data_IF_949787137161
#
_entry.id   IF_949787137161
#
_cell.length_a   1.000
_cell.length_b   1.000
_cell.length_c   1.000
_cell.angle_alpha   90.00
_cell.angle_beta   90.00
_cell.angle_gamma   90.00
#
_symmetry.space_group_name_H-M   'P 1'
#
loop_
_entity.id
_entity.type
_entity.pdbx_description
1 polymer ?
#
# COMPACT_ATOMS: atom_id res chain seq x y z
N UNK A 1 11.64 -17.01 7.70
CA UNK A 1 10.17 -16.95 7.83
C UNK A 1 10.24 -16.69 9.31
N UNK A 2 10.96 -17.18 10.12
CA UNK A 2 10.75 -16.89 11.81
C UNK A 2 11.36 -15.67 11.87
N UNK A 3 12.34 -14.90 11.06
CA UNK A 3 13.20 -13.53 11.15
C UNK A 3 11.40 -12.72 10.80
N UNK A 4 10.77 -12.80 10.03
CA UNK A 4 9.39 -11.75 9.62
C UNK A 4 8.82 -11.72 10.77
N UNK A 5 8.60 -13.07 11.59
CA UNK A 5 7.99 -13.43 12.75
C UNK A 5 8.10 -12.81 13.86
N UNK A 6 9.71 -12.66 14.15
CA UNK A 6 10.23 -12.03 14.87
C UNK A 6 10.07 -10.57 15.17
N UNK A 7 10.06 -9.88 13.55
CA UNK A 7 10.19 -8.43 13.45
C UNK A 7 8.86 -8.01 13.88
N UNK A 8 7.52 -9.17 13.38
CA UNK A 8 5.71 -8.91 13.53
C UNK A 8 5.95 -8.65 15.06
N UNK A 9 6.55 -9.72 15.82
CA UNK A 9 5.95 -9.89 17.30
C UNK A 9 6.65 -8.26 17.93
N UNK A 10 7.63 -8.21 17.54
CA UNK A 10 8.63 -7.29 17.80
C UNK A 10 7.71 -6.26 17.94
N UNK A 11 7.52 -5.76 16.92
CA UNK A 11 6.51 -4.80 16.24
C UNK A 11 5.50 -4.44 17.16
N UNK A 12 4.57 -5.50 17.49
CA UNK A 12 3.45 -5.63 18.22
C UNK A 12 3.79 -5.14 19.36
N UNK A 13 5.01 -5.76 19.79
CA UNK A 13 4.97 -5.33 21.44
C UNK A 13 5.46 -3.87 21.94
N UNK A 14 6.46 -3.27 20.83
CA UNK A 14 6.23 -1.78 21.11
C UNK A 14 4.83 -1.18 20.43
N UNK A 15 4.21 -1.26 19.46
CA UNK A 15 3.12 -0.57 19.60
C UNK A 15 2.00 -0.93 21.11
N UNK A 16 2.20 -1.65 21.65
CA UNK A 16 1.54 -1.83 23.43
C UNK A 16 2.41 -1.28 24.25
N UNK A 17 3.80 -1.44 24.29
CA UNK A 17 4.46 -0.34 24.61
C UNK A 17 4.00 0.64 25.35
N UNK A 18 3.72 1.24 23.97
CA UNK A 18 3.32 3.19 24.25
C UNK A 18 1.55 2.83 24.68
N UNK A 19 0.32 2.50 23.72
CA UNK A 19 -0.99 2.11 23.79
C UNK A 19 -1.47 1.49 25.30
N UNK A 20 -0.92 0.96 25.68
CA UNK A 20 -0.67 0.53 27.28
C UNK A 20 -1.11 1.37 28.77
N UNK A 21 0.46 2.39 28.76
CA UNK A 21 0.72 3.04 29.99
C UNK A 21 -0.66 4.17 30.10
N UNK A 22 -1.01 4.59 29.14
CA UNK A 22 -2.10 5.75 28.99
C UNK A 22 -3.63 5.40 29.00
N UNK A 23 -3.71 3.67 28.67
CA UNK A 23 -4.81 2.96 28.85
C UNK A 23 -5.13 2.43 30.19
N UNK A 24 -4.13 2.13 30.95
CA UNK A 24 -3.48 2.12 32.24
C UNK A 24 -3.81 2.50 33.58
N UNK A 25 -3.58 4.22 33.54
CA UNK A 25 -3.68 5.19 33.61
C UNK A 25 -4.98 5.24 33.59
N UNK A 26 -6.00 5.55 35.00
CA UNK A 26 -7.45 5.78 34.84
C UNK A 26 -6.76 7.36 35.01
N UNK A 27 -8.50 7.93 33.87
CA UNK A 27 -8.55 9.13 34.38
C UNK A 27 -8.50 9.69 35.58
N UNK A 28 -7.66 10.13 36.38
CA UNK A 28 -7.57 10.90 37.19
C UNK A 28 -8.78 11.88 37.05
N UNK A 29 -9.99 11.27 37.78
CA UNK A 29 -11.37 12.78 37.63
C UNK A 29 -10.52 13.64 38.83
N UNK A 30 -10.03 14.78 38.21
CA UNK A 30 -9.52 15.63 38.59
C UNK A 30 -10.23 17.02 39.39
N UNK A 31 -11.26 16.12 39.90
CA UNK A 31 -12.92 16.75 40.62
C UNK A 31 -12.09 16.68 41.96
N UNK A 32 -11.34 16.03 42.54
CA UNK A 32 -10.62 15.93 44.13
C UNK A 32 -9.34 16.35 44.40
N UNK A 33 -8.83 17.19 43.00
CA UNK A 33 -7.89 17.75 43.25
C UNK A 33 -7.49 19.48 43.59
N UNK A 34 -8.44 20.07 43.05
CA UNK A 34 -8.85 21.43 43.12
C UNK A 34 -9.42 21.87 44.51
N UNK A 35 -10.59 21.37 44.70
CA UNK A 35 -10.67 21.31 46.39
C UNK A 35 -9.96 21.06 47.28
N UNK A 36 -8.76 19.84 47.00
CA UNK A 36 -7.85 19.67 47.90
C UNK A 36 -7.03 20.72 48.21
N UNK A 37 -6.44 21.56 46.75
CA UNK A 37 -5.67 22.63 47.08
C UNK A 37 -6.07 24.03 47.19
N UNK A 38 -7.54 23.70 47.22
CA UNK A 38 -8.14 25.16 47.34
C UNK A 38 -8.01 24.90 49.62
N UNK A 39 -8.57 24.24 49.98
CA UNK A 39 -8.72 23.31 51.40
C UNK A 39 -7.13 24.00 51.59
N UNK A 40 -6.02 23.83 51.16
CA UNK A 40 -4.79 23.58 51.88
C UNK A 40 -4.50 24.92 52.16
N UNK A 41 -4.53 26.04 51.12
CA UNK A 41 -4.83 27.20 50.75
C UNK A 41 -5.19 28.05 51.92
N UNK A 42 -6.39 28.33 51.97
CA UNK A 42 -7.11 28.22 53.12
C UNK A 42 -6.73 28.14 54.87
N UNK A 43 -6.10 27.06 55.00
CA UNK A 43 -5.66 26.14 56.05
C UNK A 43 -4.51 27.27 56.44
N UNK A 44 -3.49 27.49 55.42
CA UNK A 44 -2.15 28.27 55.59
C UNK A 44 -2.67 29.87 55.80
N UNK A 45 -3.43 30.39 55.10
CA UNK A 45 -4.00 32.02 55.82
C UNK A 45 -4.51 31.68 57.30
N UNK A 46 -4.82 30.74 57.39
CA UNK A 46 -5.69 31.03 58.85
C UNK A 46 -4.71 30.52 60.00
N UNK A 47 -3.26 29.85 59.66
CA UNK A 47 -2.72 30.28 60.65
C UNK A 47 -1.82 31.45 60.78
N UNK A 48 -1.60 31.92 59.65
CA UNK A 48 -1.06 33.20 59.11
C UNK A 48 -1.54 34.08 60.17
N UNK A 49 -3.34 34.23 59.97
CA UNK A 49 -4.16 35.44 60.88
C UNK A 49 -4.04 35.10 62.03
N UNK A 50 -3.53 33.79 62.88
CA UNK A 50 -4.00 33.24 63.95
C UNK A 50 -2.29 33.63 64.76
N UNK A 51 -1.22 33.76 63.93
CA UNK A 51 0.19 34.09 64.31
C UNK A 51 -0.03 35.42 64.61
N UNK A 52 -0.75 36.43 63.78
CA UNK A 52 -0.67 38.00 63.82
C UNK A 52 -1.51 38.35 65.33
N UNK A 53 -2.46 37.49 65.17
CA UNK A 53 -2.87 37.82 66.45
C UNK A 53 -2.49 37.82 67.74
N UNK A 54 -1.49 36.53 67.66
CA UNK A 54 -0.90 35.95 68.96
C UNK A 54 0.26 37.02 68.81
N UNK A 55 0.71 37.55 67.93
CA UNK A 55 1.95 38.36 68.19
C UNK A 55 1.38 39.91 68.19
N UNK A 56 0.14 40.12 68.43
CA UNK A 56 -0.84 41.10 69.41
C UNK A 56 -0.80 42.34 68.00
N UNK A 57 -0.70 42.00 66.75
CA UNK A 57 -0.70 43.04 65.74
C UNK A 57 -1.99 43.16 65.11
N UNK A 58 -3.09 42.15 65.86
CA UNK A 58 -4.59 42.61 65.51
C UNK A 58 -5.24 42.49 66.80
N UNK A 59 -6.28 43.38 66.62
CA UNK A 59 -7.25 43.71 67.91
C UNK A 59 -8.37 42.25 67.79
N UNK A 60 -8.90 41.86 68.87
CA UNK A 60 -9.89 40.70 68.86
C UNK A 60 -10.75 41.00 67.62
N UNK A 61 -11.54 41.78 67.71
CA UNK A 61 -12.64 42.47 66.91
C UNK A 61 -12.13 42.16 65.00
N UNK A 62 -11.15 42.60 65.00
CA UNK A 62 -10.47 42.25 63.58
C UNK A 62 -9.95 40.90 62.68
N UNK A 63 -9.48 40.30 63.79
CA UNK A 63 -9.20 38.95 63.49
C UNK A 63 -10.47 37.92 63.71
N UNK A 64 -11.49 38.21 64.45
CA UNK A 64 -13.15 37.68 64.01
C UNK A 64 -13.70 37.57 63.39
N UNK A 65 -13.30 39.25 62.60
CA UNK A 65 -13.73 39.39 61.29
C UNK A 65 -13.41 39.01 60.09
N UNK A 66 -11.96 38.98 59.74
CA UNK A 66 -10.89 38.45 58.66
C UNK A 66 -11.55 36.89 58.61
N UNK A 67 -11.58 36.32 60.54
CA UNK A 67 -11.87 35.00 60.05
C UNK A 67 -13.50 34.22 59.64
N UNK A 68 -14.22 35.06 60.16
CA UNK A 68 -15.26 34.93 59.21
C UNK A 68 -15.79 35.28 58.07
N UNK A 69 -14.83 36.36 57.13
CA UNK A 69 -14.90 36.48 55.90
C UNK A 69 -13.92 35.18 55.09
N UNK A 70 -12.75 34.84 55.97
CA UNK A 70 -12.26 33.64 55.10
C UNK A 70 -13.01 32.38 55.22
N UNK A 71 -13.92 32.02 56.48
CA UNK A 71 -14.89 31.09 56.25
C UNK A 71 -15.57 30.84 55.27
N UNK A 72 -16.19 32.07 55.41
CA UNK A 72 -18.08 32.37 54.27
C UNK A 72 -17.15 31.94 52.80
N UNK A 73 -16.05 32.35 52.53
CA UNK A 73 -15.46 32.29 51.14
C UNK A 73 -14.69 30.86 51.12
N UNK A 74 -14.25 30.00 51.77
CA UNK A 74 -14.25 28.48 51.79
C UNK A 74 -15.85 28.07 51.56
N UNK A 75 -16.73 28.70 52.28
CA UNK A 75 -18.12 27.96 51.51
C UNK A 75 -18.46 28.03 50.38
N UNK A 76 -17.45 28.73 49.38
CA UNK A 76 -18.69 29.57 48.41
C UNK A 76 -17.71 28.61 47.57
N UNK A 77 -15.88 28.72 47.79
CA UNK A 77 -14.77 28.23 46.83
C UNK A 77 -15.42 26.47 46.90
N UNK A 78 -15.84 26.08 47.76
CA UNK A 78 -15.78 24.55 48.36
C UNK A 78 -17.62 24.52 48.76
N UNK A 79 -18.43 24.38 47.64
CA UNK A 79 -19.44 23.68 47.75
C UNK A 79 -19.70 22.54 48.73
N UNK A 80 -20.63 22.37 49.94
CA UNK A 80 -20.56 20.94 50.28
C UNK A 80 -20.82 19.98 49.91
N UNK A 81 -20.49 18.56 49.49
CA UNK A 81 -20.68 17.45 48.56
C UNK A 81 -22.11 17.43 48.87
N UNK A 82 -23.27 18.11 48.10
CA UNK A 82 -24.95 17.46 48.05
C UNK A 82 -24.53 16.94 47.23
N UNK A 83 -24.68 15.21 47.00
CA UNK A 83 -24.86 14.47 46.27
C UNK A 83 -26.54 14.72 46.26
N UNK A 84 -27.04 15.49 45.35
CA UNK A 84 -28.24 15.90 44.38
C UNK A 84 -27.98 16.92 43.58
N UNK A 85 -27.50 16.11 42.10
CA UNK A 85 -27.13 16.95 40.78
C UNK A 85 -26.93 16.22 40.20
N UNK A 86 -27.84 15.21 39.55
CA UNK A 86 -27.92 14.53 38.55
C UNK A 86 -27.87 15.17 37.09
N UNK A 87 -27.12 16.37 36.77
CA UNK A 87 -26.90 16.43 35.45
C UNK A 87 -26.71 15.10 34.54
N UNK A 88 -27.25 14.73 33.46
CA UNK A 88 -27.15 13.62 32.99
C UNK A 88 -25.58 14.09 31.90
N UNK A 89 -24.53 13.42 32.60
CA UNK A 89 -23.33 13.25 31.84
C UNK A 89 -23.67 11.88 31.32
N UNK A 90 -23.13 11.90 29.73
CA UNK A 90 -23.01 10.82 29.10
C UNK A 90 -22.26 9.63 30.27
N UNK A 91 -23.24 8.23 30.09
CA UNK A 91 -22.74 6.88 30.84
C UNK A 91 -20.90 7.32 30.50
N UNK A 92 -20.25 7.68 31.14
CA UNK A 92 -18.32 7.50 30.86
C UNK A 92 -18.88 5.63 31.11
N UNK A 93 -18.21 5.22 29.99
CA UNK A 93 -18.46 4.00 29.07
C UNK A 93 -17.59 3.24 29.81
N UNK A 94 -17.66 2.90 31.58
CA UNK A 94 -16.70 1.85 32.72
C UNK A 94 -16.58 0.60 32.33
N UNK A 95 -17.13 0.08 30.42
CA UNK A 95 -17.09 -0.94 29.55
C UNK A 95 -15.96 -0.37 28.71
N UNK A 96 -15.34 0.15 28.61
CA UNK A 96 -14.45 0.27 27.62
C UNK A 96 -13.03 -0.38 27.73
N UNK A 97 -12.50 -0.56 28.79
CA UNK A 97 -11.27 -1.31 29.41
C UNK A 97 -11.42 -2.63 28.51
N UNK A 98 -12.66 -3.54 28.86
CA UNK A 98 -13.46 -4.87 28.61
C UNK A 98 -13.04 -4.93 27.08
N UNK A 99 -13.68 -3.98 26.59
CA UNK A 99 -13.50 -3.60 25.13
C UNK A 99 -12.78 -3.43 24.34
N UNK A 100 -11.90 -2.22 24.76
CA UNK A 100 -10.62 -2.95 24.30
C UNK A 100 -9.60 -3.93 24.33
N UNK A 101 -9.35 -4.55 25.50
CA UNK A 101 -8.75 -5.18 25.82
C UNK A 101 -9.68 -6.55 24.50
N UNK A 102 -10.56 -6.71 24.73
CA UNK A 102 -11.81 -7.63 23.85
C UNK A 102 -10.97 -7.34 22.42
N UNK A 103 -11.38 -6.30 21.93
CA UNK A 103 -10.55 -5.43 20.17
C UNK A 103 -9.23 -5.86 20.09
N UNK A 104 -8.03 -5.75 20.91
CA UNK A 104 -6.62 -5.70 20.75
C UNK A 104 -6.78 -6.75 20.89
N UNK A 105 -7.50 -8.05 21.34
CA UNK A 105 -6.90 -9.27 21.15
C UNK A 105 -7.56 -10.16 20.21
N UNK A 106 -9.41 -10.08 20.24
CA UNK A 106 -10.30 -10.24 18.63
C UNK A 106 -9.50 -9.36 17.58
N UNK A 107 -8.80 -8.37 17.35
CA UNK A 107 -8.71 -8.24 15.87
C UNK A 107 -7.34 -8.91 15.26
N UNK A 108 -6.29 -9.12 15.83
CA UNK A 108 -5.32 -10.11 15.93
C UNK A 108 -5.77 -11.44 15.63
N UNK A 109 -6.80 -11.96 16.63
CA UNK A 109 -7.13 -13.42 16.32
C UNK A 109 -8.07 -13.42 14.94
N UNK A 110 -8.59 -12.43 14.97
CA UNK A 110 -9.25 -12.42 13.44
C UNK A 110 -8.95 -12.21 11.97
N UNK A 111 -7.75 -11.66 11.92
CA UNK A 111 -6.90 -11.43 11.23
C UNK A 111 -5.80 -13.02 10.76
N UNK A 112 -5.39 -13.67 11.97
CA UNK A 112 -5.03 -15.05 12.17
C UNK A 112 -6.26 -16.05 11.59
N UNK A 113 -7.37 -15.96 12.00
CA UNK A 113 -8.39 -17.06 11.42
C UNK A 113 -8.96 -16.82 10.12
N UNK A 114 -9.05 -15.12 9.44
CA UNK A 114 -8.92 -14.96 7.93
C UNK A 114 -7.76 -14.86 7.06
N UNK A 115 -6.31 -14.81 7.77
CA UNK A 115 -5.77 -15.68 6.69
C UNK A 115 -5.74 -16.78 6.89
N UNK A 116 -5.85 -18.20 8.00
CA UNK A 116 -6.49 -19.48 7.41
C UNK A 116 -7.38 -19.44 6.53
N UNK A 117 -8.54 -18.80 7.15
CA UNK A 117 -10.06 -19.04 5.93
C UNK A 117 -9.47 -18.77 4.73
N UNK A 118 -9.06 -17.37 4.28
CA UNK A 118 -9.06 -16.73 2.99
C UNK A 118 -7.54 -16.51 2.18
N UNK A 119 -6.55 -16.96 3.23
CA UNK A 119 -5.49 -17.33 2.78
C UNK A 119 -5.33 -18.38 2.22
N UNK A 120 -4.14 -18.77 1.24
CA UNK A 120 -3.87 -20.16 1.10
C UNK A 120 -2.44 -20.56 1.78
N UNK A 121 -2.51 -20.82 3.04
CA UNK A 121 -1.08 -21.31 3.75
C UNK A 121 -1.10 -22.84 3.20
N UNK A 122 -1.86 -23.31 2.40
CA UNK A 122 -1.71 -24.92 1.47
C UNK A 122 -0.92 -24.29 0.70
N UNK A 123 -0.62 -23.22 0.14
CA UNK A 123 0.61 -22.91 -1.06
C UNK A 123 1.38 -23.36 -1.13
N UNK A 124 2.05 -23.05 -0.03
CA UNK A 124 3.53 -23.13 0.90
C UNK A 124 3.46 -24.58 0.46
N UNK A 125 2.58 -25.33 1.13
CA UNK A 125 2.41 -26.66 1.82
C UNK A 125 2.50 -28.00 0.26
N UNK A 126 1.76 -27.07 -0.51
CA UNK A 126 1.84 -27.94 -2.30
C UNK A 126 2.87 -27.76 -2.98
N UNK A 127 3.91 -27.09 -2.78
CA UNK A 127 4.96 -26.94 -3.37
C UNK A 127 5.83 -27.93 -2.69
N UNK A 128 5.52 -28.43 -1.60
CA UNK A 128 6.08 -29.69 -0.85
C UNK A 128 5.74 -30.99 -1.12
N UNK A 129 4.41 -31.14 -1.37
CA UNK A 129 3.80 -32.75 -1.39
C UNK A 129 3.87 -32.63 -2.65
N UNK A 130 3.62 -31.49 -4.06
CA UNK A 130 3.96 -32.14 -5.26
C UNK A 130 5.04 -32.71 -5.63
N UNK A 131 6.62 -32.08 -4.37
CA UNK A 131 7.62 -32.78 -3.91
C UNK A 131 7.52 -34.51 -4.16
N UNK A 132 6.46 -35.36 -3.55
CA UNK A 132 6.38 -36.18 -3.17
C UNK A 132 5.72 -37.24 -3.58
N UNK A 133 4.72 -37.29 -4.96
CA UNK A 133 4.34 -37.34 -5.74
C UNK A 133 5.04 -38.28 -7.22
N UNK A 134 5.98 -36.79 -7.28
CA UNK A 134 7.17 -37.49 -8.02
C UNK A 134 8.25 -38.70 -8.02
N UNK A 135 8.94 -39.36 -8.67
CA UNK A 135 9.65 -40.47 -8.25
C UNK A 135 10.59 -39.77 -7.24
N UNK A 136 11.39 -40.39 -6.93
CA UNK A 136 12.49 -39.41 -5.47
C UNK A 136 13.47 -39.22 -6.19
N UNK A 137 13.76 -37.69 -6.09
CA UNK A 137 14.44 -37.06 -6.42
C UNK A 137 15.66 -37.09 -4.67
N UNK A 138 16.76 -37.83 -4.51
CA UNK A 138 17.82 -37.42 -3.55
C UNK A 138 17.80 -36.08 -2.92
N UNK A 139 17.33 -36.36 -1.65
CA UNK A 139 17.21 -34.97 -0.73
C UNK A 139 18.79 -34.35 -0.23
N UNK A 140 18.94 -33.46 -0.66
CA UNK A 140 19.69 -32.34 0.38
C UNK A 140 21.17 -32.31 0.95
N UNK A 141 21.79 -31.57 0.03
CA UNK A 141 22.94 -31.17 1.42
C UNK A 141 22.39 -29.28 0.85
N UNK A 142 22.68 -28.31 1.59
CA UNK A 142 22.32 -27.06 1.52
C UNK A 142 22.96 -26.50 0.72
N UNK A 143 24.25 -26.34 -0.29
CA UNK A 143 25.17 -26.28 -1.34
C UNK A 143 24.98 -25.85 -2.48
N UNK A 144 23.78 -26.58 -2.87
CA UNK A 144 23.44 -26.20 -4.33
C UNK A 144 22.58 -24.80 -4.85
N UNK A 145 22.79 -23.78 -4.68
CA UNK A 145 22.15 -23.13 -4.73
C UNK A 145 22.21 -21.75 -5.83
N UNK A 146 23.15 -22.33 -6.88
CA UNK A 146 23.48 -21.34 -8.59
C UNK A 146 22.61 -22.09 -9.38
N UNK A 147 21.94 -23.30 -9.24
CA UNK A 147 21.76 -24.09 -10.51
C UNK A 147 19.73 -23.55 -10.50
N UNK A 148 18.95 -23.08 -10.16
CA UNK A 148 17.81 -22.94 -9.87
C UNK A 148 17.95 -21.67 -10.94
N UNK A 149 18.38 -20.45 -10.65
CA UNK A 149 18.96 -19.40 -11.47
C UNK A 149 19.84 -19.52 -12.19
N UNK A 150 20.45 -20.78 -12.73
CA UNK A 150 21.06 -21.01 -14.27
C UNK A 150 20.34 -20.64 -15.43
N UNK A 151 21.14 -20.29 -16.26
CA UNK A 151 20.24 -20.27 -17.96
C UNK A 151 19.65 -21.46 -18.30
N UNK A 152 20.08 -22.76 -17.73
CA UNK A 152 19.59 -23.85 -17.89
C UNK A 152 18.29 -24.19 -17.03
N UNK A 153 18.53 -23.92 -15.54
CA UNK A 153 17.59 -23.94 -14.62
C UNK A 153 16.21 -23.22 -15.17
N UNK A 154 16.18 -21.89 -15.84
CA UNK A 154 15.31 -20.68 -16.35
C UNK A 154 14.62 -21.93 -17.56
N UNK A 155 15.40 -22.46 -18.59
CA UNK A 155 15.29 -23.07 -19.66
C UNK A 155 14.43 -24.56 -19.53
N UNK A 156 14.86 -25.30 -18.51
CA UNK A 156 14.04 -26.17 -18.32
C UNK A 156 12.57 -25.85 -17.34
N UNK A 157 12.59 -24.57 -16.95
CA UNK A 157 11.14 -24.47 -16.45
C UNK A 157 10.28 -23.95 -17.28
N UNK A 158 10.58 -23.30 -18.52
CA UNK A 158 10.31 -22.64 -19.77
C UNK A 158 9.47 -24.01 -20.07
N UNK A 159 10.45 -24.77 -20.79
CA UNK A 159 10.30 -25.76 -21.28
C UNK A 159 8.80 -26.34 -20.38
N UNK A 160 8.76 -26.68 -19.17
CA UNK A 160 7.88 -27.57 -18.60
C UNK A 160 6.66 -26.81 -18.42
N UNK A 161 6.71 -25.14 -18.60
CA UNK A 161 5.25 -24.71 -18.51
C UNK A 161 5.15 -24.74 -19.67
N UNK A 162 5.58 -24.68 -21.46
CA UNK A 162 5.14 -25.12 -22.47
C UNK A 162 4.20 -26.44 -22.47
N UNK A 163 5.36 -27.57 -22.01
CA UNK A 163 4.08 -28.74 -22.49
C UNK A 163 3.18 -28.82 -21.28
N UNK A 164 3.13 -28.26 -20.25
CA UNK A 164 1.72 -28.23 -19.45
C UNK A 164 1.05 -27.56 -20.24
N UNK A 165 0.68 -26.55 -20.72
CA UNK A 165 0.51 -25.30 -21.46
C UNK A 165 0.05 -26.61 -22.59
N UNK A 166 0.56 -27.34 -23.34
CA UNK A 166 0.03 -27.82 -24.36
C UNK A 166 -0.97 -28.89 -24.34
N UNK A 167 -1.17 -28.98 -23.04
CA UNK A 167 -2.13 -30.43 -22.62
C UNK A 167 -2.98 -29.60 -21.73
N UNK A 168 -3.19 -28.63 -21.30
CA UNK A 168 -3.80 -27.65 -21.04
C UNK A 168 -4.08 -26.22 -21.67
N UNK A 169 -4.69 -26.37 -22.61
CA UNK A 169 -4.07 -25.32 -23.72
C UNK A 169 -4.80 -24.15 -23.44
N UNK A 170 -6.27 -24.25 -22.06
CA UNK A 170 -7.19 -23.12 -21.95
C UNK A 170 -6.67 -22.33 -20.53
N UNK A 171 -5.52 -22.29 -20.29
CA UNK A 171 -4.79 -20.87 -19.59
C UNK A 171 -4.23 -19.62 -20.24
N UNK A 172 -5.35 -18.46 -20.46
CA UNK A 172 -4.67 -17.26 -20.78
C UNK A 172 -3.43 -16.44 -19.95
N UNK A 173 -3.39 -16.85 -18.73
CA UNK A 173 -1.99 -16.16 -18.20
C UNK A 173 -1.23 -17.34 -18.05
N UNK A 174 -1.21 -18.18 -17.72
CA UNK A 174 -0.11 -19.23 -18.16
C UNK A 174 0.83 -18.76 -19.63
N UNK A 175 -0.18 -18.71 -20.57
CA UNK A 175 0.42 -18.25 -22.12
C UNK A 175 0.85 -17.48 -22.00
N UNK A 176 0.43 -16.17 -21.06
CA UNK A 176 1.25 -15.07 -21.05
C UNK A 176 2.82 -14.95 -20.65
N UNK A 177 2.24 -15.40 -19.80
CA UNK A 177 3.94 -15.73 -18.71
C UNK A 177 4.88 -16.97 -19.59
N UNK A 178 4.22 -17.71 -20.73
CA UNK A 178 5.60 -18.34 -21.32
C UNK A 178 5.80 -17.32 -22.45
N UNK A 179 4.72 -16.22 -22.53
CA UNK A 179 5.28 -15.39 -23.66
C UNK A 179 6.67 -14.45 -22.99
N UNK A 180 6.14 -13.87 -21.92
CA UNK A 180 7.09 -12.88 -20.94
C UNK A 180 8.55 -13.70 -20.74
N UNK A 181 8.23 -14.97 -20.64
CA UNK A 181 9.74 -15.73 -20.28
C UNK A 181 10.10 -15.74 -21.42
N UNK A 182 9.85 -16.17 -22.95
CA UNK A 182 10.54 -16.43 -24.23
C UNK A 182 11.27 -14.80 -24.56
N UNK A 183 10.30 -13.70 -24.14
CA UNK A 183 10.31 -12.49 -24.64
C UNK A 183 11.64 -12.14 -23.47
N UNK A 184 11.91 -12.31 -22.63
CA UNK A 184 12.99 -12.33 -21.44
C UNK A 184 14.48 -13.20 -21.94
N UNK A 185 14.06 -14.32 -23.02
CA UNK A 185 15.27 -14.94 -23.25
C UNK A 185 15.63 -14.61 -24.71
N UNK A 186 15.17 -13.67 -25.15
CA UNK A 186 15.11 -13.05 -26.88
C UNK A 186 14.77 -14.07 -27.58
N UNK A 187 14.03 -14.95 -27.08
CA UNK A 187 13.04 -15.70 -28.12
C UNK A 187 12.29 -15.59 -28.74
N UNK A 188 12.00 -14.45 -29.32
CA UNK A 188 10.80 -13.70 -29.88
C UNK A 188 9.88 -14.26 -30.40
N UNK A 189 10.43 -15.09 -31.47
CA UNK A 189 9.43 -15.98 -32.66
C UNK A 189 8.90 -16.59 -31.51
N UNK A 190 9.15 -17.52 -30.50
CA UNK A 190 8.12 -18.71 -29.34
C UNK A 190 7.50 -17.31 -28.90
N UNK A 191 8.06 -16.81 -27.97
CA UNK A 191 7.11 -15.50 -27.79
C UNK A 191 5.58 -14.87 -28.21
N UNK A 192 6.03 -14.82 -29.41
CA UNK A 192 4.53 -14.09 -30.31
C UNK A 192 3.76 -15.15 -30.06
N UNK A 193 4.13 -16.37 -30.81
CA UNK A 193 3.16 -17.35 -31.02
C UNK A 193 2.33 -17.82 -29.35
N UNK A 194 3.29 -17.80 -28.36
CA UNK A 194 2.09 -17.72 -26.75
C UNK A 194 1.31 -16.66 -26.19
N UNK A 195 1.85 -15.56 -27.32
CA UNK A 195 1.38 -14.11 -27.35
C UNK A 195 -0.12 -14.29 -28.11
N UNK A 196 0.03 -14.94 -29.24
CA UNK A 196 -1.08 -14.85 -30.13
C UNK A 196 -2.16 -16.20 -29.36
N UNK A 197 -1.79 -17.36 -28.83
CA UNK A 197 -2.58 -18.13 -27.75
C UNK A 197 -3.44 -17.53 -26.86
N UNK A 198 -2.11 -16.41 -25.90
CA UNK A 198 -3.05 -15.84 -24.97
C UNK A 198 -4.14 -14.68 -25.26
N UNK A 199 -3.94 -14.03 -26.11
CA UNK A 199 -4.90 -13.32 -26.76
C UNK A 199 -6.16 -13.75 -27.39
N UNK A 200 -5.68 -14.67 -27.72
CA UNK A 200 -7.46 -15.65 -28.89
C UNK A 200 -7.79 -16.13 -27.04
N UNK A 201 -7.87 -16.23 -26.06
CA UNK A 201 -8.22 -16.76 -24.85
C UNK A 201 -8.50 -15.36 -24.37
N UNK A 202 -7.85 -14.41 -24.17
CA UNK A 202 -8.37 -12.81 -23.37
C UNK A 202 -8.16 -12.18 -24.54
N UNK A 203 -9.00 -11.77 -25.55
CA UNK A 203 -9.33 -11.03 -26.79
C UNK A 203 -9.84 -9.56 -26.49
N UNK A 204 -10.12 -9.80 -24.80
CA UNK A 204 -10.24 -8.17 -24.70
C UNK A 204 -9.56 -7.28 -23.50
N UNK A 205 -7.92 -7.68 -23.35
CA UNK A 205 -6.67 -6.99 -22.85
C UNK A 205 -6.08 -6.74 -23.71
N UNK A 206 -6.01 -5.16 -23.79
CA UNK A 206 -5.22 -4.61 -24.58
C UNK A 206 -3.69 -4.82 -24.15
N UNK A 207 -2.98 -4.35 -23.40
CA UNK A 207 -2.28 -4.52 -22.97
C UNK A 207 -1.40 -6.31 -23.40
N UNK A 208 -2.15 -7.17 -23.72
CA UNK A 208 -1.86 -8.45 -24.18
C UNK A 208 -1.92 -8.03 -25.92
N UNK A 209 -2.78 -7.45 -26.26
CA UNK A 209 -2.35 -7.04 -28.15
C UNK A 209 -1.32 -6.39 -28.31
N UNK A 210 -0.67 -5.51 -27.45
CA UNK A 210 0.55 -4.62 -27.43
C UNK A 210 1.69 -5.23 -27.28
N UNK A 211 2.01 -6.49 -26.20
CA UNK A 211 3.11 -7.33 -26.13
C UNK A 211 2.98 -7.92 -26.95
N UNK A 212 2.07 -8.55 -27.90
CA UNK A 212 2.07 -9.30 -28.87
C UNK A 212 2.61 -9.07 -30.11
N UNK A 213 2.11 -7.67 -30.59
CA UNK A 213 2.16 -6.54 -31.60
C UNK A 213 4.16 -6.37 -31.50
N UNK A 214 4.56 -5.58 -30.25
CA UNK A 214 5.53 -5.71 -30.01
C UNK A 214 7.17 -6.74 -30.01
N UNK A 215 6.40 -8.45 -29.44
CA UNK A 215 7.04 -9.14 -29.47
C UNK A 215 6.95 -9.63 -31.14
N UNK A 216 6.76 -9.55 -31.92
CA UNK A 216 6.30 -10.00 -32.98
C UNK A 216 7.03 -9.01 -34.09
N UNK A 217 7.01 -7.82 -34.11
CA UNK A 217 8.06 -7.11 -34.38
C UNK A 217 9.59 -7.46 -34.53
N UNK A 218 9.61 -7.32 -33.02
CA UNK A 218 11.23 -8.07 -32.27
C UNK A 218 11.44 -9.52 -33.02
N UNK A 219 10.33 -9.91 -33.07
CA UNK A 219 10.77 -11.31 -34.25
C UNK A 219 11.42 -11.17 -35.68
N UNK A 220 10.54 -10.12 -36.15
CA UNK A 220 10.85 -9.51 -37.72
C UNK A 220 11.78 -8.71 -37.81
N UNK A 221 13.00 -8.71 -36.83
CA UNK A 221 13.82 -7.56 -37.10
C UNK A 221 13.74 -6.00 -36.87
N UNK A 222 12.65 -5.49 -35.90
CA UNK A 222 12.56 -4.39 -35.06
C UNK A 222 11.09 -3.61 -36.25
N UNK A 223 10.57 -4.63 -37.18
CA UNK A 223 9.58 -3.64 -38.40
C UNK A 223 8.48 -3.64 -37.58
N UNK A 224 7.48 -2.56 -37.44
CA UNK A 224 6.58 -2.27 -37.19
C UNK A 224 5.47 -2.17 -38.07
N UNK A 225 6.11 -2.12 -39.59
CA UNK A 225 4.84 -2.59 -40.93
C UNK A 225 4.18 -4.14 -40.98
N UNK A 226 3.14 -4.39 -41.41
CA UNK A 226 2.03 -5.08 -41.17
C UNK A 226 1.32 -5.61 -40.15
N UNK A 227 1.36 -7.14 -39.81
CA UNK A 227 0.52 -7.48 -39.02
C UNK A 227 0.90 -6.59 -37.12
N UNK A 228 1.90 -6.50 -36.82
CA UNK A 228 2.33 -5.41 -35.75
C UNK A 228 1.11 -4.23 -35.95
N UNK A 229 1.46 -3.44 -36.74
CA UNK A 229 0.13 -2.17 -36.78
C UNK A 229 -1.19 -3.07 -36.72
N UNK A 230 -1.76 -4.18 -37.32
CA UNK A 230 -2.90 -4.46 -36.89
C UNK A 230 -3.42 -4.67 -35.39
N UNK A 231 -2.48 -5.68 -34.78
CA UNK A 231 -2.16 -5.78 -33.20
C UNK A 231 -2.62 -4.33 -32.69
N UNK A 232 -1.82 -3.59 -32.94
CA UNK A 232 -1.06 -2.36 -32.05
C UNK A 232 -2.83 -1.65 -32.72
N UNK A 233 -3.50 -1.41 -33.51
CA UNK A 233 -4.96 -1.12 -33.74
C UNK A 233 -6.01 -2.06 -32.82
N UNK A 234 -5.83 -3.00 -33.18
CA UNK A 234 -6.58 -3.71 -32.12
C UNK A 234 -6.42 -3.21 -30.44
N UNK A 235 -5.06 -3.38 -30.27
CA UNK A 235 -4.92 -2.73 -28.69
C UNK A 235 -5.40 -1.72 -28.10
N UNK A 236 -5.46 -0.46 -29.24
CA UNK A 236 -6.14 1.18 -29.70
C UNK A 236 -7.32 1.18 -29.43
N UNK A 237 -8.19 0.44 -29.70
CA UNK A 237 -9.23 0.02 -30.37
C UNK A 237 -10.13 -0.13 -28.83
N UNK A 238 -9.29 -1.23 -27.68
CA UNK A 238 -9.95 -1.53 -26.64
C UNK A 238 -9.46 -0.42 -25.06
N UNK A 239 -8.24 -0.11 -25.39
CA UNK A 239 -7.80 1.18 -25.06
C UNK A 239 -7.36 2.33 -25.87
N UNK A 240 -7.44 3.28 -25.99
CA UNK A 240 -7.17 4.12 -26.92
C UNK A 240 -6.42 5.05 -26.23
N UNK A 241 -6.27 4.98 -24.89
CA UNK A 241 -4.88 5.70 -24.17
C UNK A 241 -4.21 4.82 -23.57
N UNK A 242 -3.78 3.67 -24.09
CA UNK A 242 -2.74 2.45 -23.83
C UNK A 242 -1.16 3.50 -24.26
N UNK A 243 -0.41 3.65 -22.97
CA UNK A 243 0.36 4.36 -23.51
C UNK A 243 1.94 3.60 -24.51
N UNK A 244 2.24 2.64 -24.23
CA UNK A 244 2.88 1.75 -25.18
C UNK A 244 2.52 1.29 -26.40
N UNK A 245 1.02 1.53 -26.46
CA UNK A 245 0.18 1.17 -28.03
C UNK A 245 0.33 2.56 -29.25
N UNK A 246 0.23 3.23 -28.12
CA UNK A 246 0.20 4.75 -28.49
C UNK A 246 1.80 5.26 -29.08
N UNK A 247 2.53 5.31 -28.04
CA UNK A 247 4.02 4.73 -28.44
C UNK A 247 4.61 4.50 -29.82
N UNK A 248 4.50 2.69 -30.07
CA UNK A 248 4.08 1.72 -31.00
C UNK A 248 3.61 2.06 -32.32
N UNK A 249 2.56 2.63 -32.41
CA UNK A 249 1.36 3.63 -33.48
C UNK A 249 2.46 4.45 -33.93
N UNK A 250 2.48 5.52 -32.98
CA UNK A 250 3.37 6.49 -33.70
C UNK A 250 4.81 6.20 -34.68
N UNK A 251 5.69 4.92 -33.65
CA UNK A 251 6.95 4.88 -34.89
C UNK A 251 6.35 3.80 -35.92
N UNK A 252 5.17 3.20 -35.72
CA UNK A 252 4.89 2.38 -36.84
C UNK A 252 4.57 3.48 -38.34
N UNK A 253 3.38 4.16 -38.10
CA UNK A 253 3.28 5.70 -38.64
C UNK A 253 4.72 6.17 -39.51
N UNK A 254 5.57 6.31 -38.36
CA UNK A 254 7.08 7.22 -39.00
C UNK A 254 7.54 5.90 -39.38
N UNK A 255 8.06 4.83 -39.48
CA UNK A 255 8.13 4.27 -40.01
C UNK A 255 7.81 3.82 -41.41
N UNK A 256 6.73 3.71 -41.65
CA UNK A 256 5.50 4.08 -42.86
C UNK A 256 5.82 5.20 -43.78
N UNK A 257 6.77 6.69 -43.04
CA UNK A 257 6.99 7.84 -43.66
C UNK A 257 5.20 8.45 -43.73
N UNK A 258 4.52 7.88 -42.42
CA UNK A 258 3.10 8.63 -42.71
C UNK A 258 3.66 9.41 -41.12
N UNK A 259 4.22 10.51 -41.54
CA UNK A 259 4.60 11.34 -40.64
C UNK A 259 3.31 12.22 -39.78
N UNK A 260 2.52 12.78 -40.69
CA UNK A 260 1.02 12.84 -40.28
C UNK A 260 0.25 12.53 -39.06
N UNK A 261 0.40 11.23 -39.02
CA UNK A 261 -0.73 10.32 -38.38
C UNK A 261 0.58 9.71 -37.07
N UNK A 262 1.98 9.47 -37.13
CA UNK A 262 2.81 9.40 -36.58
C UNK A 262 2.64 10.75 -34.92
N UNK A 263 3.00 12.00 -35.93
CA UNK A 263 2.13 13.28 -34.70
C UNK A 263 1.32 13.15 -34.08
N UNK A 264 0.43 12.42 -34.72
CA UNK A 264 -0.86 12.42 -33.93
C UNK A 264 -0.98 11.56 -33.01
N UNK A 265 -0.75 10.17 -33.11
CA UNK A 265 -0.34 8.93 -32.13
C UNK A 265 0.52 9.52 -30.81
N UNK A 266 1.62 10.67 -30.95
CA UNK A 266 2.96 10.88 -30.48
C UNK A 266 1.92 12.04 -29.13
N UNK A 267 1.43 12.71 -30.03
CA UNK A 267 0.88 13.90 -28.85
C UNK A 267 -0.01 13.46 -28.57
N UNK A 268 -0.95 12.35 -28.92
CA UNK A 268 -1.92 12.08 -28.05
C UNK A 268 -1.11 11.58 -26.33
N UNK A 269 -0.10 10.05 -26.77
CA UNK A 269 1.06 10.16 -25.63
C UNK A 269 1.44 11.45 -24.83
N UNK A 270 1.78 12.26 -25.60
CA UNK A 270 2.40 13.17 -24.51
C UNK A 270 1.38 13.85 -23.75
N UNK A 271 0.07 13.93 -23.90
CA UNK A 271 -0.90 14.45 -22.60
C UNK A 271 -1.08 13.56 -21.74
N UNK A 272 -0.55 12.64 -21.74
CA UNK A 272 -0.81 11.32 -20.94
C UNK A 272 0.53 11.13 -19.85
N UNK A 273 1.97 11.54 -20.40
CA UNK A 273 2.57 11.54 -19.60
C UNK A 273 3.36 12.21 -18.83
N UNK A 274 4.08 12.42 -17.82
CA UNK A 274 4.55 13.01 -16.68
C UNK A 274 5.50 14.09 -17.56
N UNK A 275 5.78 15.44 -17.37
CA UNK A 275 6.70 16.54 -18.47
C UNK A 275 7.73 15.98 -17.88
N UNK A 276 8.52 15.73 -17.18
CA UNK A 276 9.57 15.22 -16.35
C UNK A 276 10.26 14.43 -17.14
N UNK A 277 9.65 12.95 -17.36
CA UNK A 277 9.67 11.58 -17.85
C UNK A 277 10.86 11.40 -19.15
N UNK A 278 11.47 10.41 -18.94
CA UNK A 278 12.58 10.66 -20.44
C UNK A 278 11.69 10.47 -21.38
N UNK A 279 10.70 9.31 -21.34
CA UNK A 279 9.39 8.92 -22.91
C UNK A 279 9.34 10.29 -23.34
N UNK A 280 8.62 11.58 -22.19
CA UNK A 280 8.21 12.59 -22.89
C UNK A 280 8.87 13.56 -23.27
N UNK A 281 10.39 13.57 -23.11
CA UNK A 281 11.31 13.99 -24.28
C UNK A 281 11.95 13.38 -25.68
N UNK A 282 11.67 11.79 -25.34
CA UNK A 282 11.35 10.94 -26.49
C UNK A 282 10.70 11.63 -27.43
N UNK A 283 9.30 11.18 -26.74
CA UNK A 283 7.90 11.50 -27.90
C UNK A 283 7.91 12.50 -28.65
N UNK A 284 8.36 14.12 -27.47
CA UNK A 284 8.61 15.65 -27.87
C UNK A 284 9.54 15.40 -29.47
N UNK A 285 10.90 14.68 -28.70
CA UNK A 285 12.11 14.70 -29.88
C UNK A 285 11.83 13.74 -31.58
N UNK A 286 10.72 12.83 -31.14
CA UNK A 286 9.70 12.18 -32.58
C UNK A 286 8.89 13.37 -33.39
N UNK A 287 8.13 13.84 -32.14
CA UNK A 287 7.34 14.66 -32.86
C UNK A 287 7.70 15.64 -33.62
N UNK A 288 8.68 16.29 -33.52
CA UNK A 288 9.54 17.74 -33.98
C UNK A 288 10.25 16.94 -35.26
N UNK A 289 11.12 15.60 -35.23
CA UNK A 289 11.41 15.23 -36.15
C UNK A 289 10.28 14.70 -37.46
N UNK A 290 9.54 14.27 -37.00
CA UNK A 290 8.12 13.87 -37.92
C UNK A 290 7.62 15.02 -38.29
N UNK A 291 7.50 16.32 -37.68
CA UNK A 291 7.17 17.56 -38.65
C UNK A 291 7.93 18.32 -39.34
N UNK A 292 9.21 18.25 -39.05
CA UNK A 292 10.47 18.52 -40.03
C UNK A 292 10.06 18.05 -41.27
N UNK A 293 10.06 16.61 -41.51
CA UNK A 293 10.20 15.71 -42.56
C UNK A 293 8.85 15.49 -43.51
N UNK A 294 7.67 15.98 -42.83
CA UNK A 294 5.97 16.36 -43.34
C UNK A 294 6.34 17.56 -43.89
N UNK A 295 6.82 18.79 -43.33
CA UNK A 295 7.26 19.72 -43.91
C UNK A 295 8.13 20.37 -45.19
N UNK A 296 9.20 19.07 -45.56
CA UNK A 296 10.19 18.89 -46.32
C UNK A 296 9.18 18.34 -47.25
N UNK A 297 8.80 16.99 -46.96
CA UNK A 297 7.57 16.49 -48.33
C UNK A 297 6.52 17.47 -49.19
N UNK A 298 6.64 18.62 -48.21
CA UNK A 298 5.83 19.59 -49.46
C UNK A 298 6.33 20.92 -49.87
N UNK A 299 7.77 20.82 -50.31
CA UNK A 299 8.69 21.70 -51.66
C UNK A 299 8.39 20.72 -52.33
N UNK A 300 7.97 21.83 -53.43
CA UNK A 300 7.37 22.05 -54.93
C UNK A 300 8.40 21.47 -55.96
#
# INVERSE_FOLDING_TARGET
MITFLVLAALLIGLALLFLLPPLLQGAVANDGGLDAVNISIYKDRLAELENEFREGQLRVEEYEQERRELELRLLEDVPPATGAGATLAPPAAQGSRGLALAAGLALPALAALLYVQLGTPQAFSTISTASQTAPPIPSASASAQPERFSQEGIENMVKALAARLEKDPNDAQGWTMLGRSYTSMGRYAEASNAYAKATALDSQNSALWVDYADTLAMASGERLAGKPVELINKALALDPNNHKALALAGSAAFEMENYPQAVTYWKRLQQLLPADSEMMRNVSAGIEQAQRLASGNKAP
#
